data_IF_508857966741
#
_entry.id   IF_508857966741
#
_cell.length_a   1.000
_cell.length_b   1.000
_cell.length_c   1.000
_cell.angle_alpha   90.00
_cell.angle_beta   90.00
_cell.angle_gamma   90.00
#
_symmetry.space_group_name_H-M   'P 1'
#
loop_
_entity.id
_entity.type
_entity.pdbx_description
1 polymer ?
#
# COMPACT_ATOMS: atom_id res chain seq x y z
N UNK A 1 -8.68 -25.12 34.84
CA UNK A 1 -7.54 -24.69 33.98
C UNK A 1 -7.59 -24.75 32.57
N UNK A 2 -8.18 -25.64 31.90
CA UNK A 2 -8.67 -25.95 30.30
C UNK A 2 -9.34 -24.91 30.07
N UNK A 3 -10.15 -24.54 30.75
CA UNK A 3 -11.28 -23.41 30.19
C UNK A 3 -10.75 -22.28 30.22
N UNK A 4 -10.03 -21.49 31.24
CA UNK A 4 -9.22 -20.59 31.03
C UNK A 4 -8.29 -20.14 29.93
N UNK A 5 -7.70 -21.65 29.72
CA UNK A 5 -6.72 -21.75 28.18
C UNK A 5 -6.92 -21.51 26.76
N UNK A 6 -8.27 -22.11 27.11
CA UNK A 6 -9.51 -22.27 25.88
C UNK A 6 -9.86 -20.68 25.14
N UNK A 7 -10.25 -20.26 26.58
CA UNK A 7 -10.26 -18.63 25.87
C UNK A 7 -9.77 -17.66 25.81
N UNK A 8 -8.53 -17.77 26.45
CA UNK A 8 -7.15 -16.98 26.26
C UNK A 8 -6.79 -17.30 24.84
N UNK A 9 -6.89 -18.73 24.26
CA UNK A 9 -6.36 -18.63 23.08
C UNK A 9 -7.38 -18.60 22.04
N UNK A 10 -9.17 -18.57 22.06
CA UNK A 10 -10.05 -17.94 21.43
C UNK A 10 -9.71 -16.44 20.61
N UNK A 11 -9.45 -15.97 22.10
CA UNK A 11 -9.24 -14.23 22.38
C UNK A 11 -8.25 -13.99 21.49
N UNK A 12 -6.79 -14.37 21.10
CA UNK A 12 -5.64 -13.84 20.79
C UNK A 12 -6.02 -14.38 18.97
N UNK A 13 -6.68 -15.45 18.84
CA UNK A 13 -6.92 -15.88 16.85
C UNK A 13 -8.21 -14.56 16.60
N UNK A 14 -8.98 -14.42 17.33
CA UNK A 14 -10.16 -13.22 17.15
C UNK A 14 -9.00 -12.09 16.43
N UNK A 15 -8.45 -11.60 17.91
CA UNK A 15 -7.17 -10.19 17.54
C UNK A 15 -6.50 -10.85 16.37
N UNK A 16 -5.73 -11.64 16.30
CA UNK A 16 -4.87 -11.79 15.00
C UNK A 16 -5.86 -11.98 13.41
N UNK A 17 -6.78 -12.59 13.52
CA UNK A 17 -7.87 -12.34 12.44
C UNK A 17 -8.22 -10.85 12.23
N UNK A 18 -8.59 -9.63 13.00
CA UNK A 18 -9.24 -8.63 13.34
C UNK A 18 -8.01 -7.76 12.64
N UNK A 19 -6.42 -8.43 13.15
CA UNK A 19 -5.48 -7.27 12.54
C UNK A 19 -5.19 -7.85 10.65
N UNK A 20 -5.60 -9.34 10.07
CA UNK A 20 -4.81 -9.56 9.19
C UNK A 20 -6.57 -8.99 8.01
N UNK A 21 -7.51 -8.76 8.86
CA UNK A 21 -8.84 -8.05 8.04
C UNK A 21 -8.14 -6.65 7.73
N UNK A 22 -8.10 -5.92 9.01
CA UNK A 22 -7.60 -4.40 8.88
C UNK A 22 -6.23 -4.22 7.78
N UNK A 23 -5.22 -5.32 7.74
CA UNK A 23 -4.74 -5.65 6.51
C UNK A 23 -4.87 -5.78 5.49
N UNK A 24 -5.58 -6.74 4.90
CA UNK A 24 -6.43 -6.53 3.56
C UNK A 24 -7.10 -5.60 3.25
N UNK A 25 -7.99 -5.03 4.11
CA UNK A 25 -9.00 -3.51 3.91
C UNK A 25 -8.10 -2.38 3.26
N UNK A 26 -6.59 -2.27 4.03
CA UNK A 26 -5.41 -1.01 4.00
C UNK A 26 -5.55 -1.80 2.09
N UNK A 27 -4.53 -2.89 2.20
CA UNK A 27 -4.36 -3.21 0.91
C UNK A 27 -5.15 -3.01 0.10
N UNK A 28 -6.50 -3.64 0.05
CA UNK A 28 -7.45 -2.84 -0.82
C UNK A 28 -7.76 -1.80 -1.42
N UNK A 29 -7.84 -0.74 -0.19
CA UNK A 29 -8.08 0.54 -0.59
C UNK A 29 -7.31 1.31 -1.29
N UNK A 30 -5.58 0.58 -0.75
CA UNK A 30 -4.41 1.16 -1.29
C UNK A 30 -4.25 0.70 -2.78
N UNK A 31 -4.30 -0.36 -3.42
CA UNK A 31 -5.09 -0.88 -5.18
C UNK A 31 -5.88 0.12 -5.82
N UNK A 32 -6.84 -0.13 -4.94
CA UNK A 32 -7.96 0.47 -5.77
C UNK A 32 -7.65 2.20 -6.27
N UNK A 33 -7.09 3.42 -5.28
CA UNK A 33 -6.15 4.37 -5.51
C UNK A 33 -5.25 4.41 -6.49
N UNK A 34 -4.46 3.15 -6.24
CA UNK A 34 -2.98 3.27 -7.48
C UNK A 34 -3.98 2.75 -8.44
N UNK A 35 -4.64 1.98 -8.70
CA UNK A 35 -5.75 1.89 -10.03
C UNK A 35 -6.18 3.27 -10.60
N UNK A 36 -6.80 3.99 -9.99
CA UNK A 36 -7.46 5.02 -10.34
C UNK A 36 -6.70 5.91 -10.52
N UNK A 37 -5.40 6.13 -9.96
CA UNK A 37 -4.27 7.52 -10.03
C UNK A 37 -3.69 6.73 -11.61
N UNK A 38 -3.59 5.58 -12.09
CA UNK A 38 -3.24 5.07 -13.59
C UNK A 38 -4.20 6.44 -14.63
N UNK A 39 -5.56 6.48 -14.61
CA UNK A 39 -6.19 7.43 -15.31
C UNK A 39 -5.77 9.03 -14.77
N UNK A 40 -5.50 8.94 -13.65
CA UNK A 40 -5.11 10.56 -13.37
C UNK A 40 -3.62 10.94 -14.39
N UNK A 41 -2.89 9.63 -14.25
CA UNK A 41 -1.54 9.76 -15.02
C UNK A 41 -2.01 9.64 -16.67
N UNK A 42 -3.35 9.07 -17.21
CA UNK A 42 -3.14 9.57 -18.35
C UNK A 42 -3.81 11.04 -19.22
N UNK A 43 -4.13 11.71 -17.75
CA UNK A 43 -4.75 12.98 -17.97
C UNK A 43 -3.94 13.79 -17.98
N UNK A 44 -2.74 13.91 -17.35
CA UNK A 44 -1.59 14.30 -17.00
C UNK A 44 -1.09 14.27 -18.37
N UNK A 45 -0.45 13.05 -18.87
CA UNK A 45 0.28 12.69 -19.81
C UNK A 45 -0.24 13.77 -21.31
N UNK A 46 -1.73 14.07 -21.69
CA UNK A 46 -2.05 15.09 -22.59
C UNK A 46 -2.05 16.27 -22.21
N UNK A 47 -1.07 16.44 -21.15
CA UNK A 47 -0.73 18.07 -21.03
C UNK A 47 0.54 18.26 -20.86
N UNK A 48 1.18 17.33 -20.41
CA UNK A 48 2.99 16.80 -20.33
C UNK A 48 3.69 15.53 -21.31
N UNK A 49 4.26 16.43 -22.29
CA UNK A 49 4.41 15.30 -23.28
C UNK A 49 5.95 14.86 -22.97
N UNK A 50 6.19 14.72 -21.94
CA UNK A 50 7.43 13.87 -21.59
C UNK A 50 7.41 12.61 -20.39
N UNK A 51 6.68 11.79 -20.84
CA UNK A 51 6.99 10.60 -20.19
C UNK A 51 7.87 10.05 -18.98
N UNK A 52 8.96 10.51 -19.56
CA UNK A 52 10.31 10.55 -18.58
C UNK A 52 10.10 10.98 -17.62
N UNK A 53 9.74 12.58 -17.84
CA UNK A 53 9.22 13.12 -15.83
C UNK A 53 8.35 12.39 -15.56
N UNK A 54 7.68 11.83 -16.40
CA UNK A 54 6.45 11.15 -15.27
C UNK A 54 6.99 10.34 -14.25
N UNK A 55 7.68 9.37 -15.20
CA UNK A 55 8.26 8.14 -14.67
C UNK A 55 9.36 8.61 -13.49
N UNK A 56 10.43 9.68 -13.90
CA UNK A 56 11.28 10.24 -12.70
C UNK A 56 10.78 10.56 -11.61
N UNK A 57 9.37 11.54 -11.62
CA UNK A 57 8.82 11.72 -10.77
C UNK A 57 8.10 10.67 -10.05
N UNK A 58 7.86 10.09 -10.18
CA UNK A 58 7.17 8.52 -9.60
C UNK A 58 8.10 8.23 -8.81
N UNK A 59 9.42 7.82 -9.72
CA UNK A 59 10.56 6.98 -8.95
C UNK A 59 10.71 7.73 -7.82
N UNK A 60 10.99 9.16 -7.82
CA UNK A 60 11.41 10.29 -6.49
C UNK A 60 10.12 10.04 -5.84
N UNK A 61 9.20 9.89 -6.08
CA UNK A 61 7.44 9.59 -5.27
C UNK A 61 7.97 9.08 -4.31
N UNK A 62 8.11 7.27 -4.94
CA UNK A 62 9.05 5.97 -4.23
C UNK A 62 9.31 5.96 -3.23
N UNK A 63 11.17 6.71 -3.54
CA UNK A 63 11.70 6.60 -2.76
C UNK A 63 11.81 7.79 -1.25
N UNK A 64 10.94 8.80 -1.81
CA UNK A 64 10.32 9.81 -0.58
C UNK A 64 9.46 9.13 0.42
N UNK A 65 8.58 8.02 -0.22
CA UNK A 65 7.94 6.96 0.82
C UNK A 65 8.85 6.26 1.90
N UNK A 66 9.32 5.68 1.27
CA UNK A 66 10.55 4.95 1.13
C UNK A 66 11.81 5.25 2.86
N UNK A 67 11.93 6.31 2.41
CA UNK A 67 12.73 7.41 3.20
C UNK A 67 12.03 7.94 4.27
N UNK A 68 10.87 8.12 4.55
CA UNK A 68 9.95 8.30 5.52
C UNK A 68 9.99 7.25 6.35
N UNK A 69 9.80 5.92 6.11
CA UNK A 69 9.38 4.82 6.33
C UNK A 69 10.69 4.45 7.57
N UNK A 70 11.78 4.60 6.17
CA UNK A 70 12.96 3.90 6.79
C UNK A 70 13.73 4.39 7.72
N UNK A 71 13.79 5.85 7.69
CA UNK A 71 14.45 6.35 8.40
C UNK A 71 14.33 7.17 9.52
N UNK A 72 13.04 6.80 10.04
CA UNK A 72 12.56 7.21 11.12
C UNK A 72 12.42 5.93 12.50
N UNK A 73 12.83 5.83 13.42
CA UNK A 73 13.41 4.71 14.24
C UNK A 73 12.37 4.44 15.26
N UNK A 74 11.45 5.77 15.40
CA UNK A 74 10.35 5.55 16.76
C UNK A 74 8.72 5.52 16.36
N UNK A 75 8.22 5.19 14.85
CA UNK A 75 7.40 5.22 14.60
C UNK A 75 6.52 3.90 15.52
N UNK A 76 5.71 4.12 15.50
CA UNK A 76 4.42 2.83 15.85
C UNK A 76 4.14 1.99 15.08
N UNK A 77 4.90 0.89 15.35
CA UNK A 77 4.72 -0.57 14.41
C UNK A 77 3.63 -0.75 13.40
N UNK A 78 2.84 -0.50 14.38
CA UNK A 78 1.12 -1.04 13.54
C UNK A 78 1.07 0.45 12.28
N UNK A 79 1.58 1.85 12.34
CA UNK A 79 1.23 2.83 11.51
C UNK A 79 2.38 2.26 10.33
N UNK A 80 3.79 1.75 10.46
CA UNK A 80 4.50 1.33 9.65
C UNK A 80 3.94 -0.07 8.68
N UNK A 81 3.16 -0.70 9.70
CA UNK A 81 2.38 -1.84 8.97
C UNK A 81 1.66 -1.60 7.32
N UNK A 82 0.69 -0.24 8.27
CA UNK A 82 -0.11 0.20 7.44
C UNK A 82 0.78 0.89 6.11
N UNK A 83 1.34 1.49 6.58
CA UNK A 83 2.37 2.64 5.80
C UNK A 83 3.00 1.66 4.11
N UNK A 84 3.67 0.67 4.82
CA UNK A 84 3.96 -1.10 3.77
C UNK A 84 2.62 -1.05 3.11
N UNK A 85 1.60 -1.55 3.60
CA UNK A 85 0.58 -2.15 2.78
C UNK A 85 -0.14 -1.60 1.81
N UNK A 86 0.23 0.08 1.98
CA UNK A 86 -0.26 1.17 1.28
C UNK A 86 0.78 1.11 0.13
N UNK A 87 2.11 1.57 0.16
CA UNK A 87 2.83 1.25 -0.56
C UNK A 87 2.92 0.04 -1.07
N UNK A 88 2.77 -1.19 -1.00
CA UNK A 88 2.61 -2.41 -2.21
C UNK A 88 1.59 -2.31 -2.93
N UNK A 89 0.30 -1.87 -2.48
CA UNK A 89 -0.80 -1.55 -2.54
C UNK A 89 -0.96 -0.40 -3.89
N UNK A 90 -0.55 0.37 -3.99
CA UNK A 90 -0.45 1.40 -5.29
C UNK A 90 0.30 0.82 -6.19
N UNK A 91 1.66 0.64 -5.71
CA UNK A 91 2.51 -0.13 -6.46
C UNK A 91 2.00 -1.60 -7.58
N UNK A 92 1.16 -2.32 -6.93
CA UNK A 92 0.60 -3.16 -7.91
C UNK A 92 -0.32 -2.72 -8.58
N UNK A 93 -1.29 -1.81 -7.89
CA UNK A 93 -2.15 -0.55 -9.05
C UNK A 93 -1.69 -0.25 -10.16
N UNK A 94 -0.68 0.47 -10.11
CA UNK A 94 0.25 0.87 -11.08
C UNK A 94 0.77 -0.02 -11.85
N UNK A 95 1.65 -1.08 -11.52
CA UNK A 95 2.21 -2.11 -12.09
C UNK A 95 0.70 -3.10 -12.97
N UNK A 96 -0.51 -3.26 -12.87
CA UNK A 96 -1.57 -3.89 -13.46
C UNK A 96 -2.14 -3.06 -14.26
N UNK A 97 -2.32 -0.79 -14.17
CA UNK A 97 -2.88 -0.29 -15.19
C UNK A 97 -1.14 -0.21 -16.41
N UNK A 98 -0.45 -0.50 -15.86
CA UNK A 98 1.06 -0.69 -16.93
C UNK A 98 1.23 -1.75 -17.64
N UNK A 99 0.55 -3.00 -17.52
CA UNK A 99 0.37 -3.72 -18.22
C UNK A 99 -0.84 -4.02 -19.36
N UNK A 100 -2.17 -2.91 -18.40
CA UNK A 100 -3.18 -3.01 -19.37
C UNK A 100 -2.64 -2.34 -20.63
N UNK A 101 -1.73 -1.11 -20.41
CA UNK A 101 -1.36 -0.03 -21.59
C UNK A 101 -0.48 -1.02 -22.78
N UNK A 102 0.31 -2.09 -22.34
CA UNK A 102 0.91 -2.78 -23.31
C UNK A 102 1.28 -3.99 -23.90
N UNK A 103 0.01 -4.55 -23.48
CA UNK A 103 -0.52 -5.80 -24.33
C UNK A 103 -1.73 -5.31 -25.33
#
# INVERSE_FOLDING_TARGET
>A
MYYCTFNFIHSRYAAAFKNFLESICTFYISFLIGNSFGTFLIFMRKKIIWDGAILILLILFFELLNSIIYKKKNWNKKLLIIFKNIQIGILLGFFIDAFKVGS
#
